data_IF_352864085592
#
_entry.id   IF_352864085592
#
_cell.length_a   1.000
_cell.length_b   1.000
_cell.length_c   1.000
_cell.angle_alpha   90.00
_cell.angle_beta   90.00
_cell.angle_gamma   90.00
#
_symmetry.space_group_name_H-M   'P 1'
#
loop_
_entity.id
_entity.type
_entity.pdbx_description
1 polymer ?
#
# COMPACT_ATOMS: atom_id res chain seq x y z
N UNK A 1 6.11 15.61 4.93
CA UNK A 1 5.11 14.64 5.27
C UNK A 1 5.26 13.87 6.30
N UNK A 2 4.94 13.53 7.81
CA UNK A 2 5.63 12.81 8.64
C UNK A 2 5.28 11.35 8.00
N UNK A 3 6.20 10.46 8.78
CA UNK A 3 5.69 8.62 8.36
C UNK A 3 4.34 8.47 8.66
N UNK A 4 3.87 9.13 9.32
CA UNK A 4 2.57 8.55 10.00
C UNK A 4 1.50 8.90 8.99
N UNK A 5 1.63 9.91 8.66
CA UNK A 5 1.04 10.58 7.85
C UNK A 5 0.63 10.10 6.62
N UNK A 6 2.03 10.17 6.19
CA UNK A 6 2.37 9.05 4.90
C UNK A 6 2.09 7.84 4.93
N UNK A 7 1.93 6.86 6.02
CA UNK A 7 0.97 5.55 5.54
C UNK A 7 -0.03 5.75 6.31
N UNK A 8 -0.38 6.44 6.51
CA UNK A 8 -2.39 6.62 6.94
C UNK A 8 -3.05 7.07 5.59
N UNK A 9 -2.43 8.03 4.33
CA UNK A 9 -2.66 8.23 3.42
C UNK A 9 -2.31 7.21 2.15
N UNK A 10 -1.31 6.55 2.24
CA UNK A 10 -1.19 5.48 1.72
C UNK A 10 -2.23 4.39 1.75
N UNK A 11 -2.50 3.77 2.94
CA UNK A 11 -3.54 3.42 3.47
C UNK A 11 -5.07 3.37 2.85
N UNK A 12 -5.20 4.74 2.31
CA UNK A 12 -6.44 5.36 2.42
C UNK A 12 -6.71 5.00 0.77
N UNK A 13 -5.41 5.28 -0.09
CA UNK A 13 -5.77 5.49 -1.03
C UNK A 13 -5.46 3.77 -1.71
N UNK A 14 -4.81 2.90 -1.02
CA UNK A 14 -5.49 1.19 -1.02
C UNK A 14 -6.64 0.80 -1.46
N UNK A 15 -7.85 1.60 -0.91
CA UNK A 15 -9.19 1.09 -1.14
C UNK A 15 -9.52 1.30 -2.69
N UNK A 16 -8.82 2.17 -3.25
CA UNK A 16 -9.02 2.43 -4.63
C UNK A 16 -8.36 2.26 -5.51
N UNK A 17 -7.47 0.83 -4.94
CA UNK A 17 -6.43 0.10 -5.87
C UNK A 17 -6.38 -0.92 -5.68
N UNK A 18 -7.44 -1.52 -5.11
CA UNK A 18 -7.73 -3.35 -5.08
C UNK A 18 -7.63 -3.60 -6.86
N UNK A 19 -6.71 -4.71 -6.57
CA UNK A 19 -6.97 -5.37 -7.65
C UNK A 19 -5.80 -5.18 -8.86
N UNK A 20 -4.99 -4.10 -8.69
CA UNK A 20 -3.68 -3.54 -9.49
C UNK A 20 -2.69 -4.42 -8.84
N UNK A 21 -1.57 -4.22 -9.63
CA UNK A 21 -0.32 -5.15 -8.97
C UNK A 21 0.27 -4.42 -8.41
N UNK A 22 1.42 -4.93 -7.58
CA UNK A 22 2.06 -3.50 -6.42
C UNK A 22 3.07 -2.72 -7.09
N UNK A 23 3.40 -3.12 -8.43
CA UNK A 23 4.27 -1.92 -9.32
C UNK A 23 3.23 -1.07 -9.87
N UNK A 24 2.70 -1.27 -10.63
CA UNK A 24 1.04 -0.15 -11.04
C UNK A 24 0.84 0.57 -9.47
N UNK A 25 0.05 -0.02 -8.42
CA UNK A 25 -0.49 0.85 -7.05
C UNK A 25 0.82 1.54 -6.65
N UNK A 26 2.40 1.10 -6.94
CA UNK A 26 3.58 2.45 -6.41
C UNK A 26 3.35 3.50 -7.18
N UNK A 27 3.28 2.71 -8.55
CA UNK A 27 3.30 4.03 -9.44
C UNK A 27 2.29 5.36 -9.18
N UNK A 28 1.11 4.66 -8.70
CA UNK A 28 -0.04 5.62 -8.72
C UNK A 28 -0.38 6.40 -7.36
N UNK A 29 0.01 5.55 -6.35
CA UNK A 29 0.35 6.34 -4.93
C UNK A 29 1.57 7.41 -5.18
N UNK A 30 2.25 7.23 -6.00
CA UNK A 30 3.92 8.27 -6.24
C UNK A 30 3.12 9.37 -6.89
N UNK A 31 2.56 9.32 -7.67
CA UNK A 31 2.14 10.64 -8.26
C UNK A 31 1.06 11.09 -7.68
N UNK A 32 0.12 10.71 -6.71
CA UNK A 32 -0.88 11.16 -5.94
C UNK A 32 -0.52 11.86 -5.00
N UNK A 33 1.06 11.47 -3.98
CA UNK A 33 1.21 12.13 -3.26
C UNK A 33 3.09 12.54 -3.37
N UNK A 34 3.09 12.79 -4.10
CA UNK A 34 4.21 13.07 -4.24
C UNK A 34 5.51 13.02 -4.09
N UNK A 35 5.44 11.78 -3.86
CA UNK A 35 6.41 11.23 -3.49
C UNK A 35 7.21 9.85 -4.13
N UNK A 36 8.12 9.50 -4.08
CA UNK A 36 9.14 8.65 -4.68
C UNK A 36 8.46 7.34 -4.57
N UNK A 37 8.93 6.78 -6.15
CA UNK A 37 7.88 5.22 -5.99
C UNK A 37 9.10 4.36 -5.05
N UNK A 38 10.05 4.46 -5.05
CA UNK A 38 11.16 3.93 -3.63
C UNK A 38 10.38 3.94 -2.26
N UNK A 39 10.27 5.35 -2.31
CA UNK A 39 9.47 5.62 -0.98
C UNK A 39 8.45 4.84 -0.29
N UNK A 40 7.53 4.47 -1.79
CA UNK A 40 6.19 4.12 -1.95
C UNK A 40 6.17 2.27 -1.26
N UNK A 41 7.22 1.99 -2.44
CA UNK A 41 7.32 0.35 -2.34
C UNK A 41 7.99 -0.23 -1.10
N UNK A 42 8.37 0.97 -0.42
CA UNK A 42 9.10 0.41 0.99
C UNK A 42 8.08 0.51 2.04
N UNK A 43 7.23 1.43 1.67
CA UNK A 43 6.29 1.31 3.03
C UNK A 43 4.59 0.63 2.35
N UNK A 44 4.75 -0.01 1.19
CA UNK A 44 4.06 -0.92 0.68
C UNK A 44 4.23 -2.47 1.04
N UNK A 45 5.60 -2.47 1.20
CA UNK A 45 6.40 -3.56 1.92
C UNK A 45 6.06 -3.77 3.69
N UNK A 46 6.16 -2.88 4.38
CA UNK A 46 6.04 -2.71 5.39
C UNK A 46 4.55 -3.15 6.10
N UNK A 47 3.71 -2.86 5.29
CA UNK A 47 2.11 -2.75 5.40
C UNK A 47 1.60 -4.25 5.23
N UNK A 48 2.55 -4.64 4.16
CA UNK A 48 2.63 -6.39 3.43
C UNK A 48 3.30 -6.78 5.08
N UNK A 49 4.30 -6.79 5.03
CA UNK A 49 4.77 -7.67 6.47
C UNK A 49 4.26 -7.08 7.37
N UNK A 50 3.76 -6.71 8.33
CA UNK A 50 2.74 -6.08 9.22
C UNK A 50 1.28 -7.04 9.57
N UNK A 51 0.73 -7.67 7.96
CA UNK A 51 -0.25 -8.12 7.51
C UNK A 51 -1.28 -7.17 7.55
N UNK A 52 -1.31 -6.12 6.53
CA UNK A 52 -2.43 -5.24 6.55
C UNK A 52 -2.64 -4.92 5.27
N UNK A 53 -2.03 -5.47 4.46
CA UNK A 53 -1.84 -5.73 2.97
C UNK A 53 -1.59 -6.99 2.25
N UNK A 54 -1.82 -7.82 1.07
CA UNK A 54 -1.94 -8.49 0.53
C UNK A 54 -1.55 -8.05 -1.02
N UNK A 55 0.07 -8.13 -1.34
CA UNK A 55 0.24 -7.74 -2.26
C UNK A 55 1.57 -8.59 -2.79
N UNK A 56 2.34 -8.55 -4.51
CA UNK A 56 2.94 -9.40 -5.20
C UNK A 56 4.24 -9.40 -4.25
N UNK A 57 5.55 -10.40 -4.20
CA UNK A 57 6.59 -9.83 -3.66
C UNK A 57 7.56 -10.30 -5.78
N UNK A 58 9.16 -10.49 -4.76
CA UNK A 58 9.79 -11.16 -6.24
C UNK A 58 9.37 -12.18 -6.34
N UNK A 59 9.29 -13.10 -5.63
CA UNK A 59 8.81 -14.62 -5.51
C UNK A 59 7.66 -14.79 -6.16
N UNK A 60 6.53 -14.15 -5.43
CA UNK A 60 4.87 -14.67 -6.12
C UNK A 60 4.82 -13.69 -7.06
N UNK A 61 4.57 -13.35 -8.23
CA UNK A 61 4.56 -12.12 -9.37
C UNK A 61 3.29 -12.12 -9.01
N UNK A 62 2.28 -11.43 -9.25
CA UNK A 62 1.13 -11.39 -10.02
C UNK A 62 -0.24 -11.23 -9.27
N UNK A 63 0.28 -11.37 -8.01
CA UNK A 63 -1.00 -11.37 -6.71
C UNK A 63 -1.37 -9.99 -6.47
N UNK A 64 -2.33 -9.84 -6.92
CA UNK A 64 -3.47 -8.21 -6.61
C UNK A 64 -3.47 -7.76 -5.30
N UNK A 65 -3.21 -6.70 -5.13
CA UNK A 65 -3.23 -5.41 -4.36
C UNK A 65 -4.46 -6.16 -3.56
N UNK A 66 -4.58 -5.97 -2.40
CA UNK A 66 -6.03 -6.28 -1.80
C UNK A 66 -5.81 -5.83 0.32
N UNK A 67 -6.71 -4.96 0.70
CA UNK A 67 -6.55 -5.08 2.01
C UNK A 67 -6.92 -6.19 2.60
N UNK A 68 -6.49 -6.28 4.07
CA UNK A 68 -7.05 -7.32 4.94
C UNK A 68 -7.65 -7.03 5.92
N UNK A 69 -8.11 -8.13 6.76
CA UNK A 69 -9.39 -7.75 7.84
C UNK A 69 -8.75 -6.72 8.48
N UNK A 70 -7.53 -6.94 9.00
CA UNK A 70 -6.59 -6.44 9.98
C UNK A 70 -6.39 -4.97 9.12
N UNK A 71 -5.89 -4.66 7.84
CA UNK A 71 -5.83 -3.73 7.33
C UNK A 71 -7.15 -2.93 7.42
N UNK A 72 -8.51 -3.33 7.60
CA UNK A 72 -9.07 -2.91 7.14
C UNK A 72 -9.87 -1.76 8.04
N UNK A 73 -9.42 -2.92 9.60
CA UNK A 73 -9.83 -2.14 11.12
C UNK A 73 -8.74 -1.40 11.13
N UNK A 74 -7.49 -1.22 10.86
CA UNK A 74 -6.47 -0.09 11.00
C UNK A 74 -7.02 1.36 10.20
N UNK A 75 -7.49 0.89 9.07
CA UNK A 75 -8.49 1.80 8.43
C UNK A 75 -9.62 2.67 9.35
N UNK A 76 -10.55 2.19 10.00
CA UNK A 76 -11.42 2.03 10.97
C UNK A 76 -11.43 3.33 11.66
N UNK A 77 -9.82 3.32 11.81
CA UNK A 77 -9.30 3.79 13.38
C UNK A 77 -8.40 5.12 13.19
N UNK A 78 -8.09 5.08 12.03
CA UNK A 78 -7.70 6.13 11.62
C UNK A 78 -8.67 7.78 11.65
#
# INVERSE_FOLDING_TARGET
MRSEELRSAMLILLLYLEGMTFSRAAREISKVLGVSESTVRWNLRKLRDQGFVICGSKEEKFVPLRLTRKGMRLLKNL
#
